data_IF_116086203043
#
_entry.id   IF_116086203043
#
_cell.length_a   1.000
_cell.length_b   1.000
_cell.length_c   1.000
_cell.angle_alpha   90.00
_cell.angle_beta   90.00
_cell.angle_gamma   90.00
#
_symmetry.space_group_name_H-M   'P 1'
#
loop_
_entity.id
_entity.type
_entity.pdbx_description
1 polymer ?
#
# COMPACT_ATOMS: atom_id res chain seq x y z
N UNK A 1 1.93 11.76 22.17
CA UNK A 1 2.69 12.74 20.90
C UNK A 1 1.78 12.03 20.15
N UNK A 2 2.11 12.73 19.18
CA UNK A 2 1.54 12.67 17.49
C UNK A 2 2.87 11.90 16.84
N UNK A 3 2.22 10.79 16.01
CA UNK A 3 3.06 9.95 15.40
C UNK A 3 4.07 11.23 14.81
N UNK A 4 5.56 10.98 14.42
CA UNK A 4 6.23 11.82 13.59
C UNK A 4 6.30 10.85 12.19
N UNK A 5 6.18 9.62 12.18
CA UNK A 5 6.38 8.58 10.80
C UNK A 5 5.03 8.42 10.33
N UNK A 6 4.21 8.41 9.11
CA UNK A 6 3.10 8.31 8.45
C UNK A 6 3.34 6.56 8.03
N UNK A 7 2.39 5.86 8.03
CA UNK A 7 2.62 5.00 7.30
C UNK A 7 1.28 4.68 5.72
N UNK A 8 1.83 4.68 5.06
CA UNK A 8 1.22 4.25 3.98
C UNK A 8 1.45 3.03 3.12
N UNK A 9 0.79 2.34 2.44
CA UNK A 9 0.42 1.15 1.79
C UNK A 9 -0.33 1.62 0.63
N UNK A 10 0.04 0.35 -0.48
CA UNK A 10 -1.22 0.16 -1.39
C UNK A 10 -1.97 -0.48 -1.16
N UNK A 11 -3.26 -0.43 -1.41
CA UNK A 11 -4.40 -1.27 -1.39
C UNK A 11 -4.10 -2.73 -1.48
N UNK A 12 -3.07 -3.31 -2.09
CA UNK A 12 -2.69 -4.89 -2.23
C UNK A 12 -2.48 -5.72 -0.79
N UNK A 13 -2.18 -4.67 0.26
CA UNK A 13 -2.24 -5.11 1.66
C UNK A 13 -3.01 -6.09 2.97
N UNK A 14 -4.38 -5.62 1.80
CA UNK A 14 -5.74 -6.21 2.17
C UNK A 14 -6.09 -6.64 3.86
N UNK A 15 -5.72 -5.20 4.32
CA UNK A 15 -5.86 -5.07 5.94
C UNK A 15 -7.81 -4.32 5.82
N UNK A 16 -7.70 -4.82 6.41
CA UNK A 16 -9.41 -4.42 7.00
C UNK A 16 -9.78 -3.32 7.76
N UNK A 17 -10.65 -2.29 7.58
CA UNK A 17 -10.93 -0.80 7.86
C UNK A 17 -10.65 -0.56 9.02
N UNK A 18 -11.09 -1.75 9.93
CA UNK A 18 -10.83 -1.30 11.53
C UNK A 18 -9.44 -1.39 12.16
N UNK A 19 -8.47 -2.17 10.90
CA UNK A 19 -6.97 -2.64 11.28
C UNK A 19 -6.35 -1.47 11.04
N UNK A 20 -6.70 -0.37 9.55
CA UNK A 20 -6.20 0.75 8.99
C UNK A 20 -6.66 2.10 10.13
N UNK A 21 -7.51 1.71 10.77
CA UNK A 21 -8.03 2.65 11.62
C UNK A 21 -7.56 2.75 12.91
N UNK A 22 -7.18 1.45 13.20
CA UNK A 22 -6.52 1.34 14.68
C UNK A 22 -5.28 1.65 14.39
N UNK A 23 -4.37 1.47 13.35
CA UNK A 23 -2.97 2.01 13.44
C UNK A 23 -2.90 2.79 12.61
N UNK A 24 -3.84 3.74 12.30
CA UNK A 24 -3.68 5.42 11.21
C UNK A 24 -2.70 5.10 10.07
N UNK A 25 -3.07 4.45 9.40
CA UNK A 25 -2.59 3.56 8.18
C UNK A 25 -3.39 3.70 7.27
N UNK A 26 -2.56 5.35 5.99
CA UNK A 26 -3.45 5.75 4.57
C UNK A 26 -3.06 4.51 3.75
N UNK A 27 -3.64 4.48 2.51
CA UNK A 27 -4.29 3.19 1.52
C UNK A 27 -3.91 4.34 0.66
N UNK A 28 -3.29 4.17 -0.65
CA UNK A 28 -2.89 4.54 -1.70
C UNK A 28 -3.49 3.40 -2.66
N UNK A 29 -4.88 3.39 -3.48
CA UNK A 29 -5.61 2.40 -4.13
C UNK A 29 -5.17 2.07 -5.19
N UNK A 30 -5.27 0.45 -5.85
CA UNK A 30 -4.68 0.18 -7.33
C UNK A 30 -6.19 0.74 -7.39
N UNK A 31 -5.85 0.55 -8.96
CA UNK A 31 -7.40 0.83 -9.75
C UNK A 31 -7.33 -0.77 -10.53
N UNK A 32 -8.89 -1.02 -10.59
CA UNK A 32 -9.72 -2.16 -10.92
C UNK A 32 -10.54 -2.36 -12.04
N UNK A 33 -9.76 -2.18 -13.33
CA UNK A 33 -10.71 -2.04 -14.39
C UNK A 33 -12.06 -3.69 -15.03
N UNK A 34 -12.98 -3.29 -14.71
CA UNK A 34 -14.23 -4.32 -14.56
C UNK A 34 -14.89 -4.18 -16.48
N UNK A 35 -14.40 -5.26 -17.59
CA UNK A 35 -14.34 -4.02 -18.77
C UNK A 35 -14.11 -2.59 -18.85
N UNK A 36 -14.41 -1.97 -19.24
CA UNK A 36 -14.20 -0.35 -19.93
C UNK A 36 -14.19 0.30 -18.36
N UNK A 37 -14.71 -0.09 -17.57
CA UNK A 37 -15.10 0.56 -16.23
C UNK A 37 -14.00 0.80 -15.61
N UNK A 38 -13.34 1.95 -15.01
CA UNK A 38 -12.27 1.93 -13.88
C UNK A 38 -12.74 2.25 -12.85
N UNK A 39 -12.45 1.36 -11.70
CA UNK A 39 -12.52 1.98 -10.15
C UNK A 39 -11.79 1.41 -9.11
N UNK A 40 -11.53 2.39 -8.26
CA UNK A 40 -10.21 2.27 -6.95
C UNK A 40 -10.59 1.20 -5.81
N UNK A 41 -9.72 0.76 -5.67
CA UNK A 41 -9.99 -0.67 -5.14
C UNK A 41 -9.94 -0.43 -3.65
N UNK A 42 -11.25 -1.10 -2.92
CA UNK A 42 -11.49 -0.89 -1.41
C UNK A 42 -12.20 0.57 -1.10
N UNK A 43 -13.05 1.77 -2.69
CA UNK A 43 -13.20 2.78 -2.57
C UNK A 43 -14.72 2.91 -3.15
N UNK A 44 -14.28 2.53 -4.14
CA UNK A 44 -15.70 2.54 -5.03
C UNK A 44 -16.00 1.15 -5.81
N UNK A 45 -15.75 0.26 -4.97
CA UNK A 45 -16.00 -1.29 -5.70
C UNK A 45 -15.44 -2.05 -4.12
N UNK A 46 -16.24 -3.42 -4.08
CA UNK A 46 -15.89 -4.40 -3.16
C UNK A 46 -15.22 -5.60 -3.83
N UNK A 47 -14.64 -6.41 -2.56
CA UNK A 47 -14.49 -7.62 -3.72
C UNK A 47 -15.58 -8.48 -4.02
N UNK A 48 -16.81 -8.73 -3.54
CA UNK A 48 -18.14 -9.23 -3.92
C UNK A 48 -18.59 -8.85 -4.99
N UNK A 49 -18.40 -7.58 -5.52
CA UNK A 49 -18.68 -7.08 -6.80
C UNK A 49 -17.90 -7.47 -7.95
N UNK A 50 -16.71 -7.59 -7.49
CA UNK A 50 -15.69 -7.80 -8.34
C UNK A 50 -15.71 -9.31 -8.82
N UNK A 51 -16.36 -10.25 -7.67
CA UNK A 51 -16.50 -11.47 -7.74
C UNK A 51 -17.80 -11.99 -8.64
N UNK A 52 -18.58 -11.26 -8.38
CA UNK A 52 -20.07 -11.35 -8.77
C UNK A 52 -20.02 -10.79 -11.03
N UNK A 53 -19.01 -9.52 -11.02
CA UNK A 53 -18.72 -9.62 -12.00
C UNK A 53 -18.18 -10.47 -13.07
N UNK A 54 -16.86 -10.99 -12.52
CA UNK A 54 -16.19 -12.26 -13.17
C UNK A 54 -16.75 -13.23 -13.58
N UNK A 55 -18.24 -13.74 -12.20
CA UNK A 55 -18.64 -14.52 -12.80
C UNK A 55 -20.03 -14.86 -13.78
N UNK A 56 -19.97 -13.39 -13.72
CA UNK A 56 -21.16 -13.42 -15.23
C UNK A 56 -20.54 -13.07 -16.29
N UNK A 57 -19.40 -12.48 -16.24
CA UNK A 57 -18.54 -12.25 -18.27
C UNK A 57 -17.82 -13.40 -17.78
N UNK A 58 -17.20 -14.13 -17.35
CA UNK A 58 -16.64 -15.44 -17.35
C UNK A 58 -15.32 -14.75 -17.87
N UNK A 59 -14.85 -14.14 -17.18
CA UNK A 59 -13.55 -13.55 -17.10
C UNK A 59 -12.97 -12.47 -16.47
N UNK A 60 -11.69 -12.52 -16.39
CA UNK A 60 -11.07 -11.84 -14.90
C UNK A 60 -10.91 -10.25 -15.10
N UNK A 61 -11.14 -9.37 -13.92
CA UNK A 61 -10.77 -8.24 -13.84
C UNK A 61 -8.95 -8.01 -14.15
N UNK A 62 -9.20 -6.45 -14.79
CA UNK A 62 -7.48 -6.03 -14.57
C UNK A 62 -7.31 -5.39 -13.53
N UNK A 63 -5.95 -5.30 -13.44
CA UNK A 63 -5.35 -3.87 -12.48
C UNK A 63 -4.26 -3.38 -13.25
N UNK A 64 -4.46 -1.74 -13.23
CA UNK A 64 -3.02 -1.01 -13.13
C UNK A 64 -2.92 -0.38 -11.48
N UNK A 65 -1.38 0.59 -11.84
CA UNK A 65 -0.83 1.05 -10.28
C UNK A 65 -1.36 2.43 -10.06
N UNK A 66 -1.51 3.19 -9.01
CA UNK A 66 -1.79 4.42 -9.18
C UNK A 66 -1.64 5.72 -10.04
N UNK A 67 -2.17 6.34 -10.28
CA UNK A 67 -1.47 7.26 -10.47
C UNK A 67 -0.33 8.40 -9.86
N UNK A 68 0.53 9.14 -10.69
CA UNK A 68 1.36 10.06 -9.57
C UNK A 68 0.55 10.94 -8.65
N UNK A 69 -0.58 11.64 -9.45
CA UNK A 69 -1.35 12.25 -9.08
C UNK A 69 -1.50 11.93 -7.50
N UNK A 70 -2.28 10.59 -7.76
CA UNK A 70 -3.09 10.25 -6.72
C UNK A 70 -1.78 9.73 -5.59
N UNK A 71 -0.78 9.33 -5.81
CA UNK A 71 0.24 9.22 -4.76
C UNK A 71 0.44 10.16 -3.97
N UNK A 72 1.14 11.41 -4.97
CA UNK A 72 1.05 13.16 -4.33
C UNK A 72 -0.11 13.11 -3.93
N UNK A 73 -1.17 13.42 -3.81
CA UNK A 73 -2.61 13.64 -2.81
C UNK A 73 -3.05 12.85 -1.73
N UNK A 74 -2.26 11.65 -1.82
CA UNK A 74 -2.46 10.72 -0.32
C UNK A 74 -1.06 11.41 0.38
N UNK A 75 0.18 11.47 0.03
CA UNK A 75 1.61 11.51 0.57
C UNK A 75 1.62 13.25 1.23
N UNK A 76 1.09 14.49 0.37
CA UNK A 76 1.04 15.62 0.30
C UNK A 76 0.23 16.44 2.06
N UNK A 77 -0.67 15.62 2.11
CA UNK A 77 -1.36 16.15 4.05
C UNK A 77 -0.17 16.16 4.60
N UNK A 78 0.34 14.76 5.13
CA UNK A 78 1.44 14.28 6.27
C UNK A 78 2.18 15.38 5.87
N UNK A 79 2.72 15.20 4.49
CA UNK A 79 4.42 16.26 4.50
C UNK A 79 4.08 17.75 4.65
N UNK A 80 2.79 18.01 4.61
CA UNK A 80 2.54 19.38 4.96
C UNK A 80 2.59 19.89 6.47
N UNK A 81 1.70 18.77 6.62
CA UNK A 81 1.93 18.64 8.88
C UNK A 81 3.39 17.99 8.99
N UNK A 82 4.28 18.63 8.81
CA UNK A 82 6.00 18.08 9.03
C UNK A 82 6.20 16.59 9.04
N UNK A 83 5.23 15.63 9.04
CA UNK A 83 5.69 14.13 9.54
C UNK A 83 6.49 13.64 8.13
N UNK A 84 7.20 12.68 8.40
CA UNK A 84 8.07 11.31 7.37
C UNK A 84 7.16 10.61 7.33
N UNK A 85 7.27 9.67 5.92
CA UNK A 85 6.50 9.14 5.61
C UNK A 85 6.92 7.62 5.03
N UNK A 86 6.71 6.23 5.11
CA UNK A 86 7.02 5.20 4.71
C UNK A 86 6.10 4.66 4.07
N UNK A 87 5.77 4.46 2.79
CA UNK A 87 5.46 3.55 1.80
C UNK A 87 5.90 1.88 1.92
N UNK A 88 4.58 1.34 1.45
CA UNK A 88 4.77 0.15 1.19
C UNK A 88 4.17 -0.20 -0.45
N UNK A 89 4.63 -1.03 -0.92
CA UNK A 89 4.26 -1.70 -1.83
C UNK A 89 4.28 -2.63 -2.64
N UNK A 90 3.01 -3.49 -3.00
CA UNK A 90 3.02 -4.92 -3.72
C UNK A 90 4.33 -5.41 -4.16
N UNK A 91 4.84 -6.45 -4.12
CA UNK A 91 6.95 -6.60 -4.78
C UNK A 91 6.81 -5.93 -5.77
N UNK A 92 7.64 -4.98 -6.69
CA UNK A 92 8.31 -4.33 -7.63
C UNK A 92 8.57 -5.14 -9.10
N UNK A 93 8.49 -6.58 -8.72
CA UNK A 93 8.20 -8.06 -9.44
C UNK A 93 6.88 -8.35 -10.20
N UNK A 94 5.66 -7.43 -9.41
CA UNK A 94 4.45 -8.02 -9.82
C UNK A 94 3.65 -6.64 -10.30
N UNK A 95 4.26 -5.09 -9.87
CA UNK A 95 3.46 -4.32 -9.88
C UNK A 95 4.38 -2.68 -10.11
N UNK A 96 4.11 -1.72 -10.91
CA UNK A 96 4.68 -0.66 -10.64
C UNK A 96 4.67 0.64 -10.07
N UNK A 97 3.62 0.35 -8.82
CA UNK A 97 2.86 0.67 -7.81
C UNK A 97 4.34 1.45 -6.78
N UNK A 98 5.40 0.83 -6.28
CA UNK A 98 6.43 1.09 -5.98
C UNK A 98 7.46 2.25 -6.40
N UNK A 99 7.87 2.43 -7.73
CA UNK A 99 7.85 3.17 -8.66
C UNK A 99 7.37 4.34 -8.74
N UNK A 100 6.08 4.63 -9.12
CA UNK A 100 5.08 5.67 -9.02
C UNK A 100 5.05 6.35 -7.52
N UNK A 101 5.38 5.73 -6.47
CA UNK A 101 5.39 6.48 -5.24
C UNK A 101 6.78 7.11 -4.88
N UNK A 102 7.80 6.27 -5.24
CA UNK A 102 8.98 7.24 -5.57
C UNK A 102 8.97 8.50 -6.32
N UNK A 103 8.77 8.14 -7.42
CA UNK A 103 8.43 9.28 -8.23
C UNK A 103 7.47 10.61 -7.85
N UNK A 104 5.97 10.28 -7.00
CA UNK A 104 5.46 11.07 -6.38
C UNK A 104 6.26 11.69 -5.52
N UNK A 105 7.13 11.44 -4.28
CA UNK A 105 7.82 11.85 -3.60
C UNK A 105 8.95 12.66 -4.32
N UNK A 106 9.12 12.49 -5.56
CA UNK A 106 10.55 13.35 -5.76
C UNK A 106 9.51 14.17 -6.62
N UNK A 107 8.15 14.34 -7.28
CA UNK A 107 7.66 15.52 -7.66
C UNK A 107 7.61 16.48 -6.05
N UNK A 108 6.99 15.87 -5.47
CA UNK A 108 6.52 17.09 -4.36
C UNK A 108 8.40 17.33 -3.41
N UNK A 109 9.28 17.24 -4.35
CA UNK A 109 10.62 17.52 -3.49
C UNK A 109 10.86 17.06 -2.14
N UNK A 110 10.23 15.86 -1.46
CA UNK A 110 10.31 15.04 -0.24
C UNK A 110 10.62 13.59 -0.26
N UNK A 111 11.99 13.77 -1.45
CA UNK A 111 12.35 12.32 -1.11
C UNK A 111 13.62 11.71 0.17
N UNK A 112 13.72 12.81 0.52
CA UNK A 112 14.52 13.02 1.53
C UNK A 112 13.16 12.42 3.07
N UNK A 113 12.34 13.08 3.14
CA UNK A 113 11.23 12.94 4.54
C UNK A 113 10.13 11.14 3.33
N UNK A 114 10.43 10.67 2.57
CA UNK A 114 9.71 10.00 2.16
C UNK A 114 10.68 8.47 1.89
N UNK A 115 10.54 7.20 2.66
CA UNK A 115 10.91 6.13 2.27
C UNK A 115 9.78 5.01 1.61
N UNK A 116 10.00 4.50 0.64
CA UNK A 116 9.15 3.53 -0.57
C UNK A 116 10.01 2.04 0.25
N UNK A 117 9.29 1.39 0.55
CA UNK A 117 9.85 -0.01 0.73
C UNK A 117 8.69 -0.90 -0.61
N UNK A 118 9.47 -1.66 -0.89
CA UNK A 118 9.59 -2.98 -1.73
C UNK A 118 8.96 -4.36 -0.84
N UNK A 119 7.67 -4.08 -0.85
CA UNK A 119 7.64 -5.37 0.21
C UNK A 119 7.95 -6.74 -0.11
N UNK A 120 8.37 -6.81 -1.82
CA UNK A 120 8.70 -8.87 -2.03
C UNK A 120 7.58 -9.72 -1.30
N UNK A 121 6.34 -8.84 -1.24
CA UNK A 121 5.58 -9.54 -1.25
C UNK A 121 4.12 -9.29 -1.64
N UNK A 122 2.93 -9.68 -1.42
CA UNK A 122 1.49 -9.69 -1.64
C UNK A 122 0.73 -10.25 -0.31
N UNK A 123 -0.39 -9.41 -0.66
CA UNK A 123 -1.57 -9.48 -0.18
C UNK A 123 -1.25 -9.84 1.75
N UNK A 124 -1.80 -9.97 2.75
CA UNK A 124 -1.60 -10.06 4.17
C UNK A 124 0.04 -10.16 4.35
N UNK A 125 1.19 -10.75 3.40
CA UNK A 125 2.82 -10.94 3.44
C UNK A 125 2.93 -8.86 3.61
N UNK A 126 2.12 -8.50 2.63
CA UNK A 126 2.24 -6.80 3.31
C UNK A 126 1.68 -6.17 4.11
N UNK A 127 0.61 -6.52 4.50
CA UNK A 127 -0.34 -5.59 5.76
C UNK A 127 1.16 -6.40 7.31
N UNK A 128 1.18 -7.65 7.18
CA UNK A 128 2.30 -7.86 8.29
C UNK A 128 3.28 -7.00 8.78
N UNK A 129 4.00 -6.78 6.90
CA UNK A 129 4.97 -5.11 7.17
C UNK A 129 4.33 -4.42 7.73
N UNK A 130 3.16 -3.57 7.24
CA UNK A 130 2.77 -2.82 7.27
C UNK A 130 2.16 -2.35 8.98
N UNK A 131 1.29 -2.95 9.61
CA UNK A 131 1.44 -3.16 10.99
C UNK A 131 2.11 -3.35 11.76
N UNK A 132 3.81 -3.64 11.16
CA UNK A 132 4.68 -3.48 12.47
C UNK A 132 5.24 -2.21 12.32
N UNK A 133 5.37 -1.41 10.82
CA UNK A 133 5.70 -0.65 10.60
C UNK A 133 5.49 0.40 11.50
N UNK A 134 3.67 0.55 11.53
CA UNK A 134 2.50 1.14 12.33
C UNK A 134 2.89 1.02 13.60
N UNK A 135 2.84 0.05 14.41
CA UNK A 135 3.03 -0.58 15.86
C UNK A 135 4.33 0.69 15.93
N UNK A 136 5.81 0.26 15.65
CA UNK A 136 6.86 0.72 15.62
C UNK A 136 6.64 2.27 15.66
N UNK A 137 5.95 3.48 14.51
CA UNK A 137 6.05 4.40 14.63
C UNK A 137 5.22 4.84 15.46
N UNK A 138 4.29 4.21 16.16
CA UNK A 138 3.38 4.36 17.34
C UNK A 138 4.29 4.72 19.07
N UNK A 139 5.08 3.96 19.02
CA UNK A 139 6.29 3.74 19.87
C UNK A 139 7.05 4.59 19.77
N UNK A 140 7.00 5.57 19.02
CA UNK A 140 8.05 6.58 19.09
C UNK A 140 9.46 6.31 18.01
N UNK A 141 9.30 5.46 17.13
CA UNK A 141 10.63 5.23 16.52
C UNK A 141 11.17 5.83 15.59
N UNK A 142 11.71 6.28 14.67
CA UNK A 142 12.53 6.82 13.61
C UNK A 142 12.18 6.12 12.28
N UNK A 143 11.92 7.13 11.03
CA UNK A 143 11.52 6.76 10.20
C UNK A 143 13.11 5.46 9.91
N UNK A 144 14.03 5.65 10.00
CA UNK A 144 15.46 5.08 9.92
C UNK A 144 15.37 4.03 10.61
N UNK A 145 14.78 3.89 11.78
CA UNK A 145 14.78 2.74 12.84
C UNK A 145 13.89 1.80 12.49
N UNK A 146 12.95 2.34 11.80
CA UNK A 146 11.15 1.77 11.21
C UNK A 146 12.24 0.68 10.19
N UNK A 147 12.57 1.57 9.39
CA UNK A 147 12.99 1.04 7.96
C UNK A 147 13.89 -0.11 8.20
N UNK A 148 14.86 -0.07 9.03
CA UNK A 148 15.79 -1.46 9.26
C UNK A 148 14.76 -2.26 9.87
N UNK A 149 14.12 -2.33 10.89
CA UNK A 149 13.54 -3.13 11.36
C UNK A 149 12.74 -3.87 10.54
N UNK A 150 12.15 -3.16 9.08
CA UNK A 150 11.59 -4.01 8.30
C UNK A 150 12.05 -4.86 7.00
N UNK A 151 12.91 -3.87 6.71
CA UNK A 151 14.34 -4.42 6.14
C UNK A 151 14.67 -6.48 6.86
N UNK A 152 15.29 -6.15 8.60
CA UNK A 152 15.08 -7.70 8.92
C UNK A 152 13.99 -8.70 8.86
N UNK A 153 13.05 -8.05 9.10
CA UNK A 153 11.78 -9.34 9.14
C UNK A 153 11.25 -9.64 8.01
N UNK A 154 11.23 -8.16 6.74
CA UNK A 154 10.83 -8.47 5.20
C UNK A 154 11.35 -10.04 4.51
N UNK A 155 12.59 -10.58 4.66
CA UNK A 155 12.66 -12.09 4.34
C UNK A 155 12.06 -13.54 4.81
N UNK A 156 11.54 -13.39 6.12
CA UNK A 156 11.18 -14.28 6.82
C UNK A 156 9.22 -14.18 6.68
N UNK A 157 8.79 -13.05 6.07
CA UNK A 157 7.33 -13.04 5.62
C UNK A 157 7.29 -13.18 4.56
N UNK A 158 6.61 -14.31 4.44
CA UNK A 158 6.26 -15.51 3.19
C UNK A 158 4.66 -15.47 3.13
N UNK A 159 4.38 -15.28 2.39
CA UNK A 159 2.90 -15.69 1.75
C UNK A 159 2.70 -16.69 0.68
N UNK A 160 1.19 -17.26 1.10
CA UNK A 160 1.87 -18.30 0.36
C UNK A 160 -0.23 -18.53 -0.19
N UNK A 161 -0.51 -19.37 -1.26
CA UNK A 161 -1.72 -19.26 -1.73
C UNK A 161 -2.28 -20.19 -2.94
N UNK A 162 -3.67 -20.42 -2.90
CA UNK A 162 -3.78 -21.86 -3.60
C UNK A 162 -4.97 -21.27 -4.79
N UNK A 163 -5.09 -21.83 -6.09
CA UNK A 163 -5.92 -21.24 -7.30
C UNK A 163 -6.62 -22.85 -7.46
N UNK A 164 -7.93 -22.08 -7.90
CA UNK A 164 -8.77 -23.32 -8.16
C UNK A 164 -8.52 -24.02 -9.51
N UNK A 165 -8.11 -22.87 -10.44
CA UNK A 165 -7.70 -23.04 -12.14
C UNK A 165 -6.67 -22.71 -12.04
N UNK A 166 -5.22 -23.11 -12.94
CA UNK A 166 -4.15 -22.46 -13.81
C UNK A 166 -4.69 -22.05 -14.71
#
# INVERSE_FOLDING_TARGET
MAQTVKIISDSTCDLSKDLLEKYDIAILPLHILLGETEYRDGVDITPEEIFRWSDENKTTPKTSAPSMTEAMEVMKPFLDEGREIICFSISDSMSTSGNVMRLAAEELESSDKVTVINSANLSTGIGLQVIQAAILSAEGKTRAQITAAIEEIRPRVRASFTVDTL
#
